data_IF_085757977853
#
_entry.id   IF_085757977853
#
_cell.length_a   1.000
_cell.length_b   1.000
_cell.length_c   1.000
_cell.angle_alpha   90.00
_cell.angle_beta   90.00
_cell.angle_gamma   90.00
#
_symmetry.space_group_name_H-M   'P 1'
#
loop_
_entity.id
_entity.type
_entity.pdbx_description
1 polymer ?
#
# COMPACT_ATOMS: atom_id res chain seq x y z
N UNK A 1 10.23 5.38 -4.60
CA UNK A 1 9.17 4.58 -5.46
C UNK A 1 8.70 4.98 -6.30
N UNK A 2 7.02 5.50 -5.98
CA UNK A 2 6.29 5.67 -7.43
C UNK A 2 7.13 6.86 -8.00
N UNK A 3 7.27 7.73 -7.80
CA UNK A 3 8.35 8.88 -8.52
C UNK A 3 9.46 8.65 -9.14
N UNK A 4 10.15 7.48 -8.75
CA UNK A 4 11.37 6.73 -9.27
C UNK A 4 10.89 6.07 -10.63
N UNK A 5 9.56 5.74 -10.32
CA UNK A 5 9.34 4.67 -11.45
C UNK A 5 8.60 5.23 -12.55
N UNK A 6 8.39 6.97 -12.25
CA UNK A 6 7.51 7.92 -13.16
C UNK A 6 5.97 8.04 -13.35
N UNK A 7 5.41 7.54 -11.64
CA UNK A 7 4.34 7.94 -12.29
C UNK A 7 4.04 9.24 -11.93
N UNK A 8 2.24 9.70 -12.19
CA UNK A 8 1.86 10.88 -12.01
C UNK A 8 1.72 11.54 -10.74
N UNK A 9 2.19 12.86 -10.83
CA UNK A 9 2.06 13.21 -8.83
C UNK A 9 0.73 13.13 -8.48
N UNK A 10 -0.03 13.21 -9.37
CA UNK A 10 -1.90 13.20 -9.17
C UNK A 10 -2.11 12.28 -9.13
N UNK A 11 -1.74 10.97 -9.60
CA UNK A 11 -1.87 9.58 -9.64
C UNK A 11 -1.23 8.89 -7.62
N UNK A 12 -0.12 9.75 -7.50
CA UNK A 12 0.83 9.57 -6.41
C UNK A 12 -0.07 9.98 -5.53
N UNK A 13 -0.44 11.40 -5.34
CA UNK A 13 -1.86 11.23 -4.67
C UNK A 13 -2.70 10.66 -4.11
N UNK A 14 -3.39 10.48 -5.10
CA UNK A 14 -4.69 9.54 -5.15
C UNK A 14 -4.29 8.11 -4.33
N UNK A 15 -3.32 7.65 -4.91
CA UNK A 15 -2.51 6.51 -3.99
C UNK A 15 -2.36 6.77 -2.43
N UNK A 16 -1.86 7.71 -2.45
CA UNK A 16 -1.53 8.51 -0.84
C UNK A 16 -2.94 8.43 0.10
N UNK A 17 -4.07 9.33 -0.91
CA UNK A 17 -5.16 9.67 0.22
C UNK A 17 -5.73 7.87 0.26
N UNK A 18 -5.78 7.24 -0.67
CA UNK A 18 -6.55 5.62 -0.31
C UNK A 18 -5.92 4.91 0.70
N UNK A 19 -4.61 4.97 1.08
CA UNK A 19 -3.65 4.15 1.90
C UNK A 19 -3.86 5.37 3.82
N UNK A 20 -4.11 6.72 3.46
CA UNK A 20 -4.21 7.54 4.63
C UNK A 20 -5.59 7.50 5.15
N UNK A 21 -6.56 7.15 4.10
CA UNK A 21 -7.79 7.75 5.03
C UNK A 21 -8.50 6.42 5.46
N UNK A 22 -7.82 4.91 5.18
CA UNK A 22 -8.47 4.09 5.83
C UNK A 22 -8.63 3.31 7.20
N UNK A 23 -9.76 3.58 7.72
CA UNK A 23 -10.45 3.29 8.97
C UNK A 23 -10.71 1.31 9.19
N UNK A 24 -10.70 1.01 9.93
CA UNK A 24 -10.90 -0.37 10.23
C UNK A 24 -11.49 -0.53 11.41
N UNK A 25 -12.28 -1.78 12.31
CA UNK A 25 -12.86 -2.07 13.32
C UNK A 25 -12.61 -3.47 13.58
N UNK A 26 -12.11 -4.55 14.14
CA UNK A 26 -12.16 -5.59 14.53
C UNK A 26 -12.97 -6.54 15.57
N UNK A 27 -13.42 -7.11 15.08
CA UNK A 27 -14.17 -8.55 15.60
C UNK A 27 -13.72 -8.81 16.63
N UNK A 28 -14.17 -8.88 17.91
CA UNK A 28 -13.70 -9.42 19.47
C UNK A 28 -14.70 -10.40 19.56
N UNK A 29 -15.27 -11.72 19.99
CA UNK A 29 -16.12 -12.32 19.96
C UNK A 29 -17.31 -12.28 19.37
N UNK A 30 -17.27 -11.83 17.95
CA UNK A 30 -18.30 -11.12 17.23
C UNK A 30 -18.98 -10.33 17.17
N UNK A 31 -18.46 -9.30 18.27
CA UNK A 31 -18.43 -7.74 18.72
C UNK A 31 -17.84 -6.78 17.84
N UNK A 32 -17.75 -6.00 17.13
CA UNK A 32 -16.85 -4.88 16.64
C UNK A 32 -16.65 -4.17 17.70
N UNK A 33 -15.28 -4.02 17.33
CA UNK A 33 -14.18 -2.62 18.32
C UNK A 33 -15.06 -1.52 17.65
N UNK A 34 -14.19 -0.32 18.56
CA UNK A 34 -14.51 1.14 18.09
C UNK A 34 -13.66 0.92 16.56
N UNK A 35 -14.25 1.81 15.27
CA UNK A 35 -12.83 2.46 14.06
C UNK A 35 -11.80 3.00 14.69
N UNK A 36 -10.38 2.29 14.32
CA UNK A 36 -8.96 3.40 14.25
C UNK A 36 -8.47 3.33 13.09
N UNK A 37 -8.50 4.30 12.93
CA UNK A 37 -6.90 4.29 11.50
C UNK A 37 -6.19 3.40 11.57
N UNK A 38 -5.92 2.68 10.20
CA UNK A 38 -5.10 2.32 9.36
C UNK A 38 -3.81 2.78 9.57
N UNK A 39 -2.63 2.55 10.35
CA UNK A 39 -1.16 3.30 10.01
C UNK A 39 -0.37 2.46 8.81
N UNK A 40 -0.65 1.46 8.77
CA UNK A 40 -0.25 0.24 8.20
C UNK A 40 -0.60 -0.91 7.41
N UNK A 41 -0.03 -1.34 6.35
CA UNK A 41 -0.65 -2.68 5.58
C UNK A 41 -2.37 -1.99 5.07
N UNK A 42 -2.77 -2.96 4.33
CA UNK A 42 -3.76 -2.95 3.31
C UNK A 42 -4.94 -3.99 3.53
N UNK A 43 -6.21 -3.99 3.91
CA UNK A 43 -7.33 -4.55 4.12
C UNK A 43 -7.04 -5.70 3.22
N UNK A 44 -7.55 -7.23 3.91
CA UNK A 44 -7.17 -8.63 2.93
C UNK A 44 -8.69 -8.25 1.50
N UNK A 45 -8.08 -8.61 0.81
CA UNK A 45 -9.04 -8.39 -0.04
C UNK A 45 -8.97 -6.95 -1.24
N UNK A 46 -8.39 -6.35 -0.78
CA UNK A 46 -7.87 -4.84 -1.43
C UNK A 46 -7.68 -5.21 -2.39
N UNK A 47 -8.22 -4.52 -3.78
CA UNK A 47 -7.77 -5.04 -4.94
C UNK A 47 -6.59 -4.08 -5.13
N UNK A 48 -6.17 -2.87 -4.56
CA UNK A 48 -4.94 -2.08 -4.25
C UNK A 48 -3.37 -3.02 -4.17
N UNK A 49 -3.79 -3.61 -3.02
CA UNK A 49 -2.53 -4.37 -2.92
C UNK A 49 -1.80 -5.39 -3.63
N UNK A 50 -2.33 -6.02 -4.33
CA UNK A 50 -1.93 -6.60 -5.81
C UNK A 50 -1.01 -5.47 -6.59
N UNK A 51 -1.54 -4.19 -6.98
CA UNK A 51 -0.90 -3.74 -7.65
C UNK A 51 0.56 -2.76 -6.98
N UNK A 52 0.12 -2.31 -5.57
CA UNK A 52 1.35 -2.00 -4.99
C UNK A 52 2.34 -3.03 -4.62
N UNK A 53 1.75 -4.42 -4.08
CA UNK A 53 3.02 -5.23 -4.22
C UNK A 53 4.07 -5.44 -5.58
N UNK A 54 3.18 -5.62 -7.25
CA UNK A 54 4.15 -5.22 -7.98
C UNK A 54 4.82 -4.32 -7.91
N UNK A 55 4.67 -2.94 -7.63
CA UNK A 55 5.88 -2.05 -7.46
C UNK A 55 6.79 -2.17 -6.54
N UNK A 56 6.25 -2.77 -5.50
CA UNK A 56 7.49 -3.02 -4.40
C UNK A 56 8.56 -4.07 -5.26
N UNK A 57 8.11 -4.93 -5.70
CA UNK A 57 8.74 -6.03 -6.59
C UNK A 57 9.65 -5.57 -7.68
N UNK A 58 9.08 -4.58 -8.27
CA UNK A 58 9.84 -4.48 -9.54
C UNK A 58 11.32 -3.04 -8.96
N UNK A 59 10.56 -2.37 -7.85
CA UNK A 59 11.85 -1.84 -7.21
C UNK A 59 12.80 -2.06 -6.46
N UNK A 60 12.34 -3.74 -5.85
CA UNK A 60 13.46 -4.39 -5.26
C UNK A 60 14.22 -5.11 -6.70
N UNK A 61 13.54 -5.64 -7.32
CA UNK A 61 14.22 -6.37 -8.34
C UNK A 61 15.21 -5.19 -9.12
N UNK A 62 15.00 -4.27 -9.47
CA UNK A 62 16.12 -3.27 -9.63
C UNK A 62 17.23 -2.68 -8.62
N UNK A 63 16.96 -2.86 -7.46
CA UNK A 63 18.03 -2.51 -6.43
C UNK A 63 18.79 -3.73 -6.57
N UNK A 64 18.59 -4.81 -6.56
CA UNK A 64 18.85 -6.77 -6.75
C UNK A 64 20.40 -5.89 -8.29
N UNK A 65 19.24 -5.92 -9.18
CA UNK A 65 20.21 -5.81 -10.65
C UNK A 65 21.63 -4.65 -10.64
N UNK A 66 21.41 -3.46 -9.34
CA UNK A 66 22.72 -2.77 -9.30
C UNK A 66 23.97 -3.40 -8.38
N UNK A 67 23.61 -4.41 -7.25
CA UNK A 67 24.18 -4.72 -6.71
C UNK A 67 25.10 -6.12 -7.57
N UNK A 68 24.52 -6.65 -8.48
CA UNK A 68 24.97 -8.02 -9.57
C UNK A 68 25.73 -7.23 -10.46
N UNK A 69 26.57 -6.19 -10.93
CA UNK A 69 27.27 -5.62 -11.48
C UNK A 69 28.25 -5.25 -10.77
#
# INVERSE_FOLDING_TARGET
MFYCLGFNPKWIGLIKECLNTTCLSVLVNGSPTDKFPMKRGLRQGDPLALFLFMVVVEGLSGLIREVEK
#
